data_IF_767349147499
#
_entry.id   IF_767349147499
#
_cell.length_a   1.000
_cell.length_b   1.000
_cell.length_c   1.000
_cell.angle_alpha   90.00
_cell.angle_beta   90.00
_cell.angle_gamma   90.00
#
_symmetry.space_group_name_H-M   'P 1'
#
loop_
_entity.id
_entity.type
_entity.pdbx_description
1 polymer ?
#
# COMPACT_ATOMS: atom_id res chain seq x y z
N UNK A 1 -10.28 -3.95 -4.45
CA UNK A 1 -10.47 -3.80 -2.78
C UNK A 1 -9.65 -2.68 -2.22
N UNK A 2 -8.50 -2.31 -2.13
CA UNK A 2 -8.00 -1.17 -1.36
C UNK A 2 -7.97 -0.01 -2.63
N UNK A 3 -7.30 -0.24 -3.03
CA UNK A 3 -6.97 0.72 -4.63
C UNK A 3 -8.64 1.05 -5.28
N UNK A 4 -9.39 0.29 -5.35
CA UNK A 4 -10.91 0.24 -5.75
C UNK A 4 -11.98 0.95 -4.92
N UNK A 5 -11.56 0.96 -3.14
CA UNK A 5 -12.08 1.46 -2.29
C UNK A 5 -11.58 3.00 -2.46
N UNK A 6 -11.06 3.24 -2.60
CA UNK A 6 -10.49 4.61 -2.89
C UNK A 6 -10.96 5.45 -3.82
N UNK A 7 -10.58 4.60 -5.20
CA UNK A 7 -11.14 5.65 -6.32
C UNK A 7 -12.57 5.67 -5.92
N UNK A 8 -13.36 4.71 -5.56
CA UNK A 8 -14.99 4.86 -4.97
C UNK A 8 -15.37 5.87 -4.03
N UNK A 9 -14.55 6.29 -3.30
CA UNK A 9 -15.14 7.13 -2.51
C UNK A 9 -14.12 8.38 -2.31
N UNK A 10 -13.41 8.86 -3.30
CA UNK A 10 -12.81 10.20 -4.18
C UNK A 10 -11.74 10.41 -2.43
N UNK A 11 -10.93 9.02 -2.34
CA UNK A 11 -9.83 9.50 -0.79
C UNK A 11 -8.60 9.74 -0.99
N UNK A 12 -8.52 10.93 -0.74
CA UNK A 12 -6.90 11.57 -1.06
C UNK A 12 -5.59 11.18 -0.41
N UNK A 13 -5.98 10.24 0.63
CA UNK A 13 -4.56 9.38 1.02
C UNK A 13 -4.63 8.04 1.50
N UNK A 14 -3.98 7.38 1.33
CA UNK A 14 -4.00 6.06 1.81
C UNK A 14 -2.66 5.92 2.74
N UNK A 15 -2.98 5.49 4.66
CA UNK A 15 -2.46 5.23 5.25
C UNK A 15 -2.01 3.75 5.31
N UNK A 16 -0.38 3.19 5.28
CA UNK A 16 -0.83 1.74 5.18
C UNK A 16 0.74 1.24 6.16
N UNK A 17 0.19 0.47 7.28
CA UNK A 17 1.73 -0.46 7.96
C UNK A 17 2.54 -1.21 6.64
N UNK A 18 3.96 -1.28 7.54
CA UNK A 18 4.49 -1.83 7.23
C UNK A 18 4.76 -3.52 7.92
N UNK A 19 5.01 -4.60 7.12
CA UNK A 19 5.37 -5.99 8.78
C UNK A 19 6.45 -5.94 8.34
N UNK A 20 7.55 -5.93 9.42
CA UNK A 20 8.82 -6.21 9.30
C UNK A 20 8.99 -7.98 9.56
N UNK A 21 8.59 -8.59 7.61
CA UNK A 21 9.19 -10.19 7.61
C UNK A 21 10.71 -10.38 7.06
N UNK A 22 11.31 -9.11 7.00
CA UNK A 22 12.30 -9.11 6.86
C UNK A 22 12.41 -8.65 4.57
N UNK A 23 13.35 -7.39 4.56
CA UNK A 23 13.16 -6.66 3.46
C UNK A 23 13.12 -7.48 1.88
N UNK A 24 14.27 -8.87 1.98
CA UNK A 24 13.92 -9.72 0.98
C UNK A 24 12.81 -10.70 1.21
N UNK A 25 12.55 -11.06 1.84
CA UNK A 25 11.30 -12.12 1.88
C UNK A 25 9.80 -11.54 1.74
N UNK A 26 9.65 -9.88 2.25
CA UNK A 26 8.67 -9.39 1.96
C UNK A 26 8.35 -8.57 0.37
N UNK A 27 9.84 -8.36 -0.38
CA UNK A 27 9.95 -7.99 -1.79
C UNK A 27 9.49 -9.51 -2.54
N UNK A 28 9.98 -10.54 -2.10
CA UNK A 28 9.78 -12.15 -3.18
C UNK A 28 8.24 -12.04 -3.31
N UNK A 29 7.21 -12.39 -2.03
CA UNK A 29 5.98 -13.04 -1.91
C UNK A 29 5.20 -11.25 -2.73
N UNK A 30 5.49 -10.16 -2.79
CA UNK A 30 5.16 -9.11 -3.18
C UNK A 30 4.35 -8.20 -1.61
N UNK A 31 4.75 -7.33 -0.94
CA UNK A 31 3.85 -6.51 -0.25
C UNK A 31 2.58 -5.83 -0.30
N UNK A 32 1.63 -5.65 0.27
CA UNK A 32 -0.10 -5.28 0.32
C UNK A 32 0.75 -3.84 -0.02
N UNK A 33 1.87 -3.13 0.82
CA UNK A 33 2.21 -1.93 1.03
C UNK A 33 2.96 -1.25 -0.35
N UNK A 34 3.37 -2.31 -0.77
CA UNK A 34 4.41 -1.83 -2.47
C UNK A 34 3.39 -2.22 -3.47
N UNK A 35 2.40 -3.15 -3.59
CA UNK A 35 1.24 -2.75 -4.38
C UNK A 35 0.53 -1.67 -4.37
N UNK A 36 0.22 -1.17 -3.01
CA UNK A 36 -0.72 0.10 -2.83
C UNK A 36 0.10 1.25 -3.02
N UNK A 37 1.14 1.22 -2.51
CA UNK A 37 2.43 2.53 -2.81
C UNK A 37 2.61 2.81 -4.22
N UNK A 38 2.35 1.94 -5.56
CA UNK A 38 2.78 1.43 -6.58
C UNK A 38 1.45 1.99 -7.49
N UNK A 39 -0.10 1.66 -7.35
CA UNK A 39 -1.14 1.28 -8.16
C UNK A 39 -2.09 2.47 -7.48
N UNK A 40 -2.15 2.90 -6.15
CA UNK A 40 -2.90 4.21 -5.40
C UNK A 40 -2.94 5.50 -6.53
N UNK A 41 -4.00 6.05 -6.80
CA UNK A 41 -3.41 7.49 -7.69
C UNK A 41 -3.64 8.64 -6.69
N UNK A 42 -4.06 8.25 -5.61
CA UNK A 42 -3.91 9.10 -4.19
C UNK A 42 -2.35 8.93 -3.54
N UNK A 43 -2.50 9.66 -2.55
CA UNK A 43 -1.05 9.55 -2.15
C UNK A 43 -0.74 8.65 -1.13
N UNK A 44 0.19 8.10 -0.82
CA UNK A 44 0.55 6.75 0.29
C UNK A 44 1.40 7.34 1.07
N UNK A 45 1.09 6.84 2.22
CA UNK A 45 2.08 6.34 3.11
C UNK A 45 2.38 5.32 3.81
N UNK A 46 3.59 5.25 3.93
CA UNK A 46 4.12 3.83 4.95
C UNK A 46 4.34 4.19 5.77
N UNK A 47 3.89 3.46 7.29
CA UNK A 47 4.16 3.43 8.53
C UNK A 47 5.07 1.98 9.07
N UNK A 48 5.97 2.58 10.23
CA UNK A 48 5.96 1.38 11.09
C UNK A 48 5.82 0.72 12.30
#
# INVERSE_FOLDING_TARGET
VIIEYAEQHDIDMIVIGSRGLGDLKGMLLGSVSHKVAHLAECSCITVK
#
